data_IF_784505236389
#
_entry.id   IF_784505236389
#
_cell.length_a   1.000
_cell.length_b   1.000
_cell.length_c   1.000
_cell.angle_alpha   90.00
_cell.angle_beta   90.00
_cell.angle_gamma   90.00
#
_symmetry.space_group_name_H-M   'P 1'
#
loop_
_entity.id
_entity.type
_entity.pdbx_description
1 polymer ?
#
# COMPACT_ATOMS: atom_id res chain seq x y z
N UNK A 1 8.76 -0.55 7.66
CA UNK A 1 7.93 -1.84 6.91
C UNK A 1 6.52 -1.62 6.62
N UNK A 2 6.03 -1.66 5.56
CA UNK A 2 4.36 -1.37 5.46
C UNK A 2 3.94 -2.74 6.06
N UNK A 3 3.04 -2.58 7.32
CA UNK A 3 2.18 -3.81 7.34
C UNK A 3 1.01 -3.86 6.37
N UNK A 4 0.74 -4.80 6.00
CA UNK A 4 -0.37 -5.42 5.65
C UNK A 4 -0.98 -6.61 6.19
N UNK A 5 -2.10 -6.47 6.02
CA UNK A 5 -4.00 -6.83 6.39
C UNK A 5 -4.97 -7.05 5.42
N UNK A 6 -5.18 -8.11 5.14
CA UNK A 6 -6.21 -8.61 4.08
C UNK A 6 -7.59 -8.88 4.83
N UNK A 7 -8.59 -8.68 4.05
CA UNK A 7 -10.09 -8.99 4.45
C UNK A 7 -10.16 -10.35 2.94
N UNK A 8 -10.74 -11.46 3.54
CA UNK A 8 -11.29 -12.52 2.56
C UNK A 8 -12.66 -12.37 2.80
N UNK A 9 -13.13 -13.21 1.76
CA UNK A 9 -14.56 -13.54 2.24
C UNK A 9 -14.94 -14.83 2.51
N UNK A 10 -15.93 -15.21 2.91
CA UNK A 10 -15.90 -17.22 3.51
C UNK A 10 -15.62 -17.76 2.18
N UNK A 11 -15.63 -17.41 0.99
CA UNK A 11 -15.03 -18.58 0.12
C UNK A 11 -13.60 -18.39 -0.60
N UNK A 12 -12.91 -17.75 0.39
CA UNK A 12 -11.46 -17.39 0.03
C UNK A 12 -11.11 -16.42 -0.63
N UNK A 13 -11.80 -15.74 -1.74
CA UNK A 13 -11.00 -14.39 -1.87
C UNK A 13 -10.58 -13.34 -1.17
N UNK A 14 -10.05 -12.83 -1.59
CA UNK A 14 -9.27 -11.32 -1.34
C UNK A 14 -10.38 -10.26 -1.74
N UNK A 15 -11.31 -9.87 -0.77
CA UNK A 15 -11.97 -8.63 -0.95
C UNK A 15 -11.32 -7.16 -0.69
N UNK A 16 -10.60 -6.87 -0.28
CA UNK A 16 -9.51 -5.78 0.28
C UNK A 16 -8.39 -5.64 0.96
N UNK A 17 -7.11 -5.37 0.68
CA UNK A 17 -5.78 -5.63 1.35
C UNK A 17 -5.54 -4.07 2.09
N UNK A 18 -4.75 -3.78 3.28
CA UNK A 18 -4.94 -3.01 4.36
C UNK A 18 -3.35 -2.25 3.90
N UNK A 19 -2.76 -1.25 4.05
CA UNK A 19 -1.54 -1.38 4.10
C UNK A 19 -0.84 0.52 5.12
N UNK A 20 0.07 -0.37 5.62
CA UNK A 20 -0.07 0.64 7.21
C UNK A 20 1.41 1.33 6.96
N UNK A 21 1.50 2.96 7.01
CA UNK A 21 2.23 3.61 7.22
C UNK A 21 2.35 4.98 8.22
N UNK A 22 3.60 5.33 8.58
CA UNK A 22 3.54 6.19 9.52
C UNK A 22 3.98 7.77 8.89
N UNK A 23 3.65 7.78 7.92
CA UNK A 23 4.11 9.12 6.99
C UNK A 23 2.72 9.37 5.92
N UNK A 24 2.11 10.42 5.60
CA UNK A 24 0.99 10.58 4.84
C UNK A 24 1.83 10.48 3.67
N UNK A 25 3.01 11.23 3.39
CA UNK A 25 3.71 11.35 1.99
C UNK A 25 4.26 9.97 1.81
N UNK A 26 3.92 9.10 2.82
CA UNK A 26 4.33 7.71 2.36
C UNK A 26 3.51 6.84 1.74
N UNK A 27 2.73 6.82 2.52
CA UNK A 27 0.92 6.37 1.76
C UNK A 27 0.46 7.12 0.49
N UNK A 28 0.91 8.58 0.35
CA UNK A 28 0.19 9.19 -1.09
C UNK A 28 1.20 8.28 -2.06
N UNK A 29 2.59 8.30 -2.04
CA UNK A 29 3.22 7.92 -2.88
C UNK A 29 2.68 6.31 -3.50
N UNK A 30 3.05 5.12 -2.39
CA UNK A 30 2.71 3.96 -2.41
C UNK A 30 1.39 4.08 -3.37
N UNK A 31 0.10 5.02 -2.74
CA UNK A 31 -1.42 5.13 -3.15
C UNK A 31 -1.46 5.23 -4.63
N UNK A 32 -0.32 6.25 -5.13
CA UNK A 32 -0.04 6.57 -6.55
C UNK A 32 0.72 5.70 -7.50
N UNK A 33 1.23 4.59 -6.39
CA UNK A 33 1.83 4.03 -7.30
C UNK A 33 1.11 2.72 -7.49
N UNK A 34 0.26 2.35 -6.77
CA UNK A 34 -0.71 1.15 -7.07
C UNK A 34 -1.87 1.43 -8.01
N UNK A 35 -2.23 2.88 -7.65
CA UNK A 35 -3.32 3.62 -9.25
C UNK A 35 -2.42 3.55 -10.44
N UNK A 36 -2.05 4.08 -10.35
CA UNK A 36 -0.34 4.53 -12.16
C UNK A 36 -0.14 2.91 -12.55
N UNK A 37 -0.05 2.41 -11.82
CA UNK A 37 0.35 0.96 -12.17
C UNK A 37 -0.62 0.08 -12.78
N UNK A 38 -1.92 0.69 -12.48
CA UNK A 38 -2.81 -0.23 -12.07
C UNK A 38 -2.80 -1.83 -12.04
N UNK A 39 -2.36 -1.49 -10.55
CA UNK A 39 -2.06 -3.00 -9.41
C UNK A 39 -3.27 -3.07 -8.82
N UNK A 40 -4.08 -1.92 -8.85
CA UNK A 40 -5.48 -2.40 -7.92
C UNK A 40 -6.72 -1.44 -8.50
N UNK A 41 -8.12 -2.03 -8.27
CA UNK A 41 -8.99 -1.57 -9.05
C UNK A 41 -9.33 -0.08 -8.45
N UNK A 42 -9.38 0.08 -7.11
CA UNK A 42 -9.26 1.52 -6.31
C UNK A 42 -8.26 1.34 -5.44
N UNK A 43 -8.23 1.87 -4.53
CA UNK A 43 -6.96 2.66 -3.21
C UNK A 43 -7.52 4.17 -2.69
N UNK A 44 -7.19 4.04 -1.44
CA UNK A 44 -7.73 5.03 -0.85
C UNK A 44 -7.30 5.14 0.48
N UNK A 45 -6.31 6.15 0.18
CA UNK A 45 -5.16 6.99 1.99
C UNK A 45 -6.72 7.15 2.82
N UNK A 46 -6.43 6.77 4.47
CA UNK A 46 -7.25 6.89 5.75
C UNK A 46 -6.44 7.07 6.42
N UNK A 47 -6.94 7.90 7.82
CA UNK A 47 -6.48 7.52 9.09
C UNK A 47 -6.27 6.05 9.67
N UNK A 48 -5.35 5.73 10.27
CA UNK A 48 -4.93 4.08 10.73
C UNK A 48 -6.59 3.63 11.13
N UNK A 49 -6.67 2.48 10.59
CA UNK A 49 -8.38 1.76 11.94
C UNK A 49 -7.81 0.19 12.38
N UNK A 50 -7.53 0.23 10.96
CA UNK A 50 -7.03 -1.72 10.98
C UNK A 50 -5.33 -1.84 11.66
N UNK A 51 -4.49 -1.20 10.82
CA UNK A 51 -3.48 -1.47 11.16
C UNK A 51 -2.77 -0.12 12.20
N UNK A 52 -3.18 -0.42 13.10
CA UNK A 52 -3.52 0.55 14.78
C UNK A 52 -2.10 1.07 15.40
N UNK A 53 -1.00 0.44 14.64
CA UNK A 53 0.33 0.98 15.04
C UNK A 53 1.29 1.74 14.09
N UNK A 54 0.00 2.36 13.15
CA UNK A 54 0.50 3.22 11.90
C UNK A 54 0.07 4.08 12.12
N UNK A 55 -0.08 5.70 11.33
CA UNK A 55 -0.96 6.82 11.65
C UNK A 55 -2.14 6.72 10.80
N UNK A 56 -1.60 6.52 9.32
CA UNK A 56 -2.72 6.07 8.08
C UNK A 56 -2.33 4.74 7.26
N UNK A 57 -3.18 4.11 6.76
CA UNK A 57 -3.81 3.19 6.02
C UNK A 57 -4.03 3.50 4.69
N UNK A 58 -3.95 2.68 3.69
CA UNK A 58 -4.25 2.56 2.33
C UNK A 58 -5.05 1.57 2.21
N UNK A 59 -6.63 1.49 2.09
CA UNK A 59 -7.50 0.57 1.82
C UNK A 59 -7.72 0.28 -0.04
N UNK A 60 -7.35 -0.77 -0.22
CA UNK A 60 -6.89 -1.26 -1.59
C UNK A 60 -8.19 -2.65 -1.87
N UNK A 61 -8.89 -2.42 -3.17
CA UNK A 61 -9.20 -3.45 -3.64
C UNK A 61 -8.40 -3.97 -4.98
N UNK A 62 -9.06 -5.06 -5.50
CA UNK A 62 -8.65 -5.95 -6.39
C UNK A 62 -6.56 -5.91 -6.82
N UNK A 63 -6.02 -5.64 -5.32
CA UNK A 63 -4.54 -6.15 -5.24
C UNK A 63 -4.17 -7.51 -5.72
N UNK A 64 -3.40 -7.64 -6.95
CA UNK A 64 -3.00 -9.14 -7.01
C UNK A 64 -1.76 -9.48 -5.97
N UNK A 65 -1.82 -11.58 -6.15
CA UNK A 65 -1.27 -11.88 -4.72
C UNK A 65 0.36 -11.41 -5.07
N UNK A 66 0.81 -11.14 -6.46
CA UNK A 66 1.86 -11.45 -6.80
C UNK A 66 2.68 -9.75 -6.30
N UNK A 67 1.43 -8.89 -6.03
CA UNK A 67 1.93 -7.22 -5.58
C UNK A 67 2.29 -7.76 -3.90
N UNK A 68 1.27 -8.42 -3.22
CA UNK A 68 1.25 -8.78 -1.82
C UNK A 68 2.88 -9.31 -1.70
N UNK A 69 3.03 -10.69 -2.61
CA UNK A 69 4.56 -11.07 -1.88
C UNK A 69 5.82 -10.49 -2.48
N UNK A 70 5.55 -9.67 -3.49
CA UNK A 70 7.01 -8.30 -3.61
C UNK A 70 6.47 -7.78 -2.15
N UNK A 71 5.37 -7.30 -1.95
CA UNK A 71 5.70 -6.67 -0.96
C UNK A 71 5.89 -7.19 0.88
N UNK A 72 5.78 -8.43 1.50
CA UNK A 72 5.83 -9.31 1.96
C UNK A 72 8.01 -9.54 1.93
N UNK A 73 8.26 -9.98 0.58
CA UNK A 73 9.41 -9.88 0.43
C UNK A 73 10.73 -9.03 0.50
N UNK A 74 9.95 -8.19 0.24
CA UNK A 74 10.84 -6.45 -0.40
C UNK A 74 11.43 -6.47 -1.43
N UNK A 75 10.22 -7.33 -2.21
CA UNK A 75 11.56 -7.20 -3.64
C UNK A 75 10.64 -6.23 -4.49
N UNK A 76 11.62 -5.49 -5.32
CA UNK A 76 10.88 -4.38 -6.34
C UNK A 76 9.79 -3.42 -5.47
N UNK A 77 9.99 -3.19 -4.40
CA UNK A 77 9.44 -1.96 -3.75
C UNK A 77 9.97 -0.46 -3.92
N UNK A 78 9.36 -0.02 -4.68
CA UNK A 78 10.02 1.52 -4.66
C UNK A 78 10.24 2.24 -3.43
N UNK A 79 9.54 2.20 -2.74
CA UNK A 79 8.94 2.68 -1.44
C UNK A 79 10.59 3.33 -0.76
N UNK A 80 11.58 2.62 -1.17
CA UNK A 80 12.75 3.78 -0.64
C UNK A 80 13.25 5.21 -1.68
N UNK A 81 12.64 4.38 -3.20
CA UNK A 81 12.83 5.69 -4.09
C UNK A 81 11.51 6.74 -3.57
N UNK A 82 10.83 6.34 -3.58
CA UNK A 82 9.95 7.34 -3.46
C UNK A 82 9.95 8.08 -2.23
N UNK A 83 10.20 7.94 -1.12
CA UNK A 83 11.03 9.34 -0.40
C UNK A 83 12.10 10.17 -0.06
N UNK A 84 13.21 9.78 -1.46
CA UNK A 84 14.39 10.46 -1.85
C UNK A 84 14.05 10.89 -3.10
N UNK A 85 13.10 10.26 -3.80
CA UNK A 85 12.72 11.20 -5.34
C UNK A 85 12.63 13.16 -4.55
N UNK A 86 12.17 13.57 -3.48
CA UNK A 86 11.87 15.46 -3.36
C UNK A 86 12.58 16.04 -3.33
N UNK A 87 14.31 15.50 -3.29
CA UNK A 87 15.61 16.38 -3.16
C UNK A 87 16.52 16.36 -4.83
N UNK A 88 15.53 16.50 -5.78
CA UNK A 88 16.10 17.72 -7.03
C UNK A 88 15.44 18.43 -7.47
N UNK A 89 15.12 19.38 -6.83
CA UNK A 89 14.13 20.47 -8.10
C UNK A 89 15.34 21.36 -8.48
N UNK A 90 16.05 21.22 -9.40
CA UNK A 90 16.61 21.84 -10.18
C UNK A 90 15.92 23.38 -10.14
#
# INVERSE_FOLDING_TARGET
MPHLATITNPKGERHTSYFGFNSYQEAKAFCQYLTKNHLCSKALIRRSQRLVSYNYEIKAWGVGSNILVRILNQIDLPLIHFVNQQVQVS
#
